data_IF_676794330445
#
_entry.id   IF_676794330445
#
_cell.length_a   1.000
_cell.length_b   1.000
_cell.length_c   1.000
_cell.angle_alpha   90.00
_cell.angle_beta   90.00
_cell.angle_gamma   90.00
#
_symmetry.space_group_name_H-M   'P 1'
#
loop_
_entity.id
_entity.type
_entity.pdbx_description
1 polymer ?
#
# COMPACT_ATOMS: atom_id res chain seq x y z
N UNK A 1 -26.98 -27.52 -6.73
CA UNK A 1 -26.14 -26.41 -7.41
C UNK A 1 -24.90 -25.83 -6.77
N UNK A 2 -23.72 -26.03 -6.90
CA UNK A 2 -22.88 -25.43 -6.10
C UNK A 2 -22.32 -24.34 -6.63
N UNK A 3 -22.42 -23.63 -6.03
CA UNK A 3 -21.80 -22.22 -6.27
C UNK A 3 -20.17 -21.44 -6.86
N UNK A 4 -20.87 -21.53 -7.86
CA UNK A 4 -19.29 -20.62 -8.42
C UNK A 4 -18.58 -19.51 -7.49
N UNK A 5 -17.28 -20.15 -6.72
CA UNK A 5 -16.86 -18.90 -6.35
C UNK A 5 -15.65 -18.52 -7.47
N UNK A 6 -16.15 -17.41 -7.81
CA UNK A 6 -14.84 -16.50 -9.06
C UNK A 6 -13.68 -16.46 -8.64
N UNK A 7 -12.90 -17.58 -8.68
CA UNK A 7 -11.60 -16.74 -8.49
C UNK A 7 -10.89 -15.70 -9.06
N UNK A 8 -10.56 -14.08 -8.61
CA UNK A 8 -10.27 -13.12 -8.82
C UNK A 8 -8.68 -13.29 -9.27
N UNK A 9 -8.73 -13.66 -10.12
CA UNK A 9 -6.73 -13.55 -10.71
C UNK A 9 -6.55 -12.29 -11.78
N UNK A 10 -6.24 -11.19 -11.00
CA UNK A 10 -5.39 -10.05 -11.61
C UNK A 10 -4.25 -10.64 -12.34
N UNK A 11 -3.54 -10.15 -13.57
CA UNK A 11 -2.51 -10.77 -14.18
C UNK A 11 -2.07 -9.24 -14.19
N UNK A 12 -0.20 -8.69 -13.20
CA UNK A 12 -0.06 -7.65 -12.98
C UNK A 12 1.54 -7.73 -13.90
N UNK A 13 1.65 -7.24 -15.14
CA UNK A 13 3.13 -7.06 -15.62
C UNK A 13 4.09 -6.08 -15.23
N UNK A 14 5.16 -7.05 -14.36
CA UNK A 14 6.46 -6.58 -13.74
C UNK A 14 6.60 -4.76 -13.94
N UNK A 15 6.40 -3.91 -12.82
CA UNK A 15 7.05 -2.97 -12.75
C UNK A 15 8.35 -2.84 -12.73
N UNK A 16 9.26 -2.79 -13.88
CA UNK A 16 10.43 -2.45 -14.36
C UNK A 16 11.62 -1.94 -13.34
N UNK A 17 11.90 -2.19 -12.91
CA UNK A 17 12.55 -1.05 -11.74
C UNK A 17 14.06 -1.66 -12.93
N UNK A 18 14.20 -0.53 -13.69
CA UNK A 18 15.81 -0.27 -14.41
C UNK A 18 16.50 -0.14 -13.46
N UNK A 19 17.64 -0.88 -13.61
CA UNK A 19 18.78 0.18 -12.83
C UNK A 19 19.41 0.77 -13.90
N UNK A 20 18.95 2.39 -13.57
CA UNK A 20 20.21 2.92 -13.67
C UNK A 20 21.40 2.97 -12.94
N UNK A 21 22.00 2.26 -13.70
CA UNK A 21 23.79 3.00 -13.76
C UNK A 21 23.86 4.49 -14.06
N UNK A 22 24.07 5.58 -13.43
CA UNK A 22 24.45 6.90 -13.74
C UNK A 22 23.08 7.56 -13.93
N UNK A 23 22.27 7.67 -12.82
CA UNK A 23 21.58 9.04 -12.51
C UNK A 23 21.33 8.82 -10.75
N UNK A 24 22.19 10.04 -10.29
CA UNK A 24 22.19 10.17 -8.93
C UNK A 24 20.79 10.52 -8.52
N UNK A 25 19.78 9.75 -8.68
CA UNK A 25 18.43 10.66 -7.78
C UNK A 25 19.13 11.11 -6.69
N UNK A 26 18.94 12.52 -6.30
CA UNK A 26 19.96 13.18 -4.79
C UNK A 26 18.66 12.88 -3.88
N UNK A 27 17.60 12.02 -4.56
CA UNK A 27 16.50 11.77 -3.53
C UNK A 27 16.51 10.68 -2.86
N UNK A 28 16.63 10.23 -1.08
CA UNK A 28 16.71 9.44 -0.69
C UNK A 28 15.46 8.36 -0.84
N UNK A 29 14.32 9.16 -1.39
CA UNK A 29 13.06 8.25 -1.14
C UNK A 29 13.35 7.09 -2.09
N UNK A 30 12.71 5.96 -1.47
CA UNK A 30 12.88 4.53 -2.49
C UNK A 30 11.49 4.70 -3.39
N UNK A 31 10.23 5.92 -3.21
CA UNK A 31 9.36 5.95 -4.58
C UNK A 31 10.16 6.56 -5.70
N UNK A 32 11.27 7.39 -5.67
CA UNK A 32 11.57 8.06 -6.63
C UNK A 32 12.68 7.35 -7.61
N UNK A 33 12.87 6.19 -7.12
CA UNK A 33 13.37 4.83 -8.12
C UNK A 33 12.72 4.23 -9.15
N UNK A 34 11.35 4.62 -8.88
CA UNK A 34 10.51 4.19 -9.46
C UNK A 34 10.42 5.14 -10.88
N UNK A 35 10.35 3.74 -12.07
CA UNK A 35 10.40 4.84 -13.63
C UNK A 35 9.29 4.67 -14.07
N UNK A 36 7.80 4.92 -14.19
CA UNK A 36 7.00 5.41 -15.27
C UNK A 36 7.55 5.50 -16.65
N UNK A 37 8.76 4.98 -17.11
CA UNK A 37 9.19 5.18 -18.77
C UNK A 37 8.22 3.82 -19.70
N UNK A 38 7.51 4.72 -20.61
CA UNK A 38 6.62 4.22 -21.48
C UNK A 38 5.31 3.76 -20.75
N UNK A 39 4.67 5.21 -20.48
CA UNK A 39 3.46 5.63 -19.82
C UNK A 39 2.34 4.72 -20.71
N UNK A 40 2.19 4.53 -22.10
CA UNK A 40 1.46 3.65 -22.66
C UNK A 40 1.10 2.56 -22.63
N UNK A 41 2.58 1.64 -22.08
CA UNK A 41 2.12 0.17 -21.78
C UNK A 41 1.26 -0.54 -20.92
N UNK A 42 0.86 -1.19 -20.33
CA UNK A 42 -0.12 -1.89 -19.88
C UNK A 42 0.43 -2.57 -18.35
N UNK A 43 0.11 -2.12 -17.60
CA UNK A 43 0.64 -2.34 -16.09
C UNK A 43 -0.09 -3.23 -15.77
N UNK A 44 -1.41 -3.35 -15.60
CA UNK A 44 -2.63 -4.13 -15.30
C UNK A 44 -3.69 -4.86 -16.18
N UNK A 45 -3.72 -5.82 -16.02
CA UNK A 45 -5.18 -6.35 -16.55
C UNK A 45 -6.24 -7.07 -15.42
N UNK A 46 -7.79 -6.48 -15.52
CA UNK A 46 -8.27 -7.19 -14.16
C UNK A 46 -8.69 -8.51 -14.68
N UNK A 47 -9.57 -8.71 -14.06
CA UNK A 47 -10.68 -9.78 -14.27
C UNK A 47 -11.89 -9.46 -15.55
N UNK A 48 -12.20 -8.65 -15.75
CA UNK A 48 -13.06 -8.05 -16.91
C UNK A 48 -12.47 -7.78 -18.27
N UNK A 49 -10.84 -8.07 -18.01
CA UNK A 49 -10.13 -7.61 -19.29
C UNK A 49 -9.70 -6.25 -19.38
N UNK A 50 -10.59 -5.04 -18.11
CA UNK A 50 -9.87 -3.67 -18.72
C UNK A 50 -8.47 -3.55 -17.80
N UNK A 51 -7.91 -2.56 -19.18
CA UNK A 51 -6.43 -2.16 -18.56
C UNK A 51 -6.33 -0.97 -18.17
N UNK A 52 -5.03 -1.03 -17.41
CA UNK A 52 -4.85 0.32 -16.74
C UNK A 52 -3.09 0.66 -17.19
N UNK A 53 -3.00 1.29 -17.93
CA UNK A 53 -1.38 1.85 -18.70
C UNK A 53 -0.90 2.43 -16.79
N UNK A 54 0.83 1.83 -17.35
CA UNK A 54 1.99 2.73 -16.52
C UNK A 54 1.50 4.25 -15.92
N UNK A 55 1.23 4.75 -17.11
CA UNK A 55 0.64 6.45 -17.21
C UNK A 55 -0.48 6.68 -15.89
N UNK A 56 -1.47 5.63 -16.55
CA UNK A 56 -3.28 5.41 -15.88
C UNK A 56 -2.63 5.33 -13.80
N UNK A 57 -1.60 4.49 -13.84
CA UNK A 57 -1.22 3.74 -12.62
C UNK A 57 -0.60 5.08 -11.85
N UNK A 58 0.62 5.56 -12.27
CA UNK A 58 1.07 6.82 -12.18
C UNK A 58 0.54 7.79 -11.41
N UNK A 59 -0.34 8.47 -12.22
CA UNK A 59 -1.65 9.31 -12.15
C UNK A 59 -2.40 8.80 -10.83
N UNK A 60 -3.15 7.68 -10.65
CA UNK A 60 -4.00 7.15 -9.76
C UNK A 60 -2.75 7.12 -8.86
N UNK A 61 -1.72 6.95 -8.56
CA UNK A 61 -0.64 6.59 -7.03
C UNK A 61 -0.60 8.60 -6.91
N UNK A 62 -0.67 9.17 -7.39
CA UNK A 62 -0.82 10.70 -7.39
C UNK A 62 -1.63 11.40 -6.45
N UNK A 63 -2.73 10.93 -7.28
CA UNK A 63 -4.09 11.37 -6.73
C UNK A 63 -4.31 10.47 -5.32
N UNK A 64 -3.86 9.13 -5.05
CA UNK A 64 -3.74 8.42 -3.96
C UNK A 64 -2.90 9.15 -2.84
N UNK A 65 -1.62 9.99 -3.39
CA UNK A 65 -0.75 10.58 -2.50
C UNK A 65 -2.02 11.85 -1.75
N UNK A 66 -2.19 12.65 -3.12
CA UNK A 66 -2.75 14.15 -2.62
C UNK A 66 -3.93 13.65 -1.44
N UNK A 67 -5.21 12.31 -2.03
CA UNK A 67 -5.76 11.96 -0.97
C UNK A 67 -5.61 11.94 0.57
N UNK A 68 -4.61 11.16 0.88
CA UNK A 68 -4.12 10.65 1.86
C UNK A 68 -3.54 12.29 2.76
N UNK A 69 -2.98 13.02 1.97
CA UNK A 69 -1.92 14.55 2.41
C UNK A 69 -4.21 15.26 3.21
N UNK A 70 -4.85 15.36 2.29
CA UNK A 70 -6.16 15.57 2.66
C UNK A 70 -6.58 14.63 4.01
N UNK A 71 -6.57 13.19 4.01
CA UNK A 71 -6.73 12.59 5.27
C UNK A 71 -5.36 13.30 6.05
N UNK A 72 -4.81 13.95 6.53
CA UNK A 72 -3.64 14.95 6.86
C UNK A 72 -2.46 13.92 7.26
N UNK A 73 -2.76 12.24 6.84
CA UNK A 73 -1.18 11.96 6.32
C UNK A 73 -0.07 12.39 6.46
N UNK A 74 0.46 12.88 7.20
CA UNK A 74 2.38 12.89 7.12
C UNK A 74 3.40 12.51 6.71
N UNK A 75 4.40 13.00 6.66
CA UNK A 75 5.47 11.91 6.79
C UNK A 75 5.53 11.45 8.01
N UNK A 76 6.25 10.04 8.33
CA UNK A 76 6.18 8.80 9.47
C UNK A 76 4.55 8.36 10.03
N UNK A 77 3.68 9.18 9.32
CA UNK A 77 2.32 8.57 9.32
C UNK A 77 2.30 7.09 9.24
N UNK A 78 1.60 6.44 9.95
CA UNK A 78 1.67 4.66 9.60
C UNK A 78 0.03 4.88 8.83
N UNK A 79 -0.15 3.87 7.77
CA UNK A 79 -1.33 3.95 7.08
C UNK A 79 -1.46 2.62 7.09
N UNK A 80 -2.10 1.75 7.43
CA UNK A 80 -2.88 0.29 7.78
C UNK A 80 -3.33 -0.07 6.38
N UNK A 81 -2.89 -1.56 6.28
CA UNK A 81 -4.21 -1.81 5.21
C UNK A 81 -4.58 -2.96 5.37
N UNK A 82 -5.92 -3.70 5.41
CA UNK A 82 -6.25 -5.11 5.72
C UNK A 82 -6.93 -5.08 4.14
N UNK A 83 -6.26 -4.68 3.09
CA UNK A 83 -6.81 -5.06 1.53
C UNK A 83 -5.88 -6.09 0.97
N UNK A 84 -7.10 -7.07 0.25
CA UNK A 84 -6.27 -8.15 -0.60
C UNK A 84 -5.52 -7.53 -1.62
N UNK A 85 -4.67 -8.05 -2.51
CA UNK A 85 -3.44 -7.86 -3.13
C UNK A 85 -4.44 -7.02 -4.36
N UNK A 86 -4.45 -6.05 -4.74
CA UNK A 86 -4.92 -4.89 -5.63
C UNK A 86 -4.26 -3.62 -5.88
N UNK A 87 -4.63 -3.20 -7.06
CA UNK A 87 -4.16 -2.00 -7.91
C UNK A 87 -4.47 -1.41 -6.88
N UNK A 88 -5.08 -0.71 -6.54
CA UNK A 88 -5.33 0.24 -5.01
C UNK A 88 -4.90 -0.14 -3.61
N UNK A 89 -4.09 -1.29 -3.21
CA UNK A 89 -3.53 -1.64 -2.52
C UNK A 89 -1.77 -1.20 -2.98
N UNK A 90 -1.36 -1.54 -3.90
CA UNK A 90 -0.69 -1.02 -4.75
C UNK A 90 -0.13 0.27 -4.51
N UNK A 91 -0.99 0.88 -5.38
CA UNK A 91 -1.65 2.23 -5.27
C UNK A 91 -1.13 3.00 -4.44
N UNK A 92 -1.67 2.58 -2.73
CA UNK A 92 -1.46 3.19 -1.66
C UNK A 92 -0.31 2.75 -0.83
N UNK A 93 0.32 1.68 -1.38
CA UNK A 93 1.59 1.61 -0.83
C UNK A 93 2.49 2.16 -1.26
N UNK A 94 2.17 3.14 -2.38
CA UNK A 94 3.33 3.45 -3.14
C UNK A 94 3.01 4.92 -3.61
N UNK A 95 1.88 5.51 -2.86
CA UNK A 95 1.36 6.86 -2.45
C UNK A 95 2.14 7.46 -0.84
N UNK A 96 2.26 6.57 0.23
CA UNK A 96 2.70 6.46 0.71
C UNK A 96 4.12 6.68 1.14
N UNK A 97 5.00 5.73 0.24
CA UNK A 97 6.27 6.06 0.32
C UNK A 97 6.85 7.42 -0.73
N UNK A 98 5.36 7.96 -1.09
CA UNK A 98 5.79 9.42 -2.21
C UNK A 98 5.38 10.53 -1.15
N UNK A 99 5.21 10.26 -0.25
CA UNK A 99 4.64 11.26 0.88
C UNK A 99 5.29 10.83 2.09
N UNK A 100 6.53 9.52 1.95
CA UNK A 100 7.32 9.30 3.14
C UNK A 100 6.29 8.93 4.50
N UNK A 101 5.30 8.07 4.15
CA UNK A 101 3.93 7.89 5.21
C UNK A 101 5.02 6.29 5.31
N UNK A 102 4.33 5.82 5.90
CA UNK A 102 5.17 4.22 6.76
C UNK A 102 3.62 3.18 6.36
N UNK A 103 3.51 2.75 5.19
CA UNK A 103 2.93 1.37 4.82
C UNK A 103 2.68 0.42 5.47
N UNK A 104 1.69 -0.08 6.00
CA UNK A 104 1.91 -1.63 6.94
C UNK A 104 0.51 -2.06 6.35
N UNK A 105 1.22 -3.42 5.56
CA UNK A 105 -0.02 -4.54 5.38
C UNK A 105 -0.35 -5.36 5.94
N UNK A 106 -1.64 -5.69 6.15
CA UNK A 106 -2.05 -6.10 7.30
C UNK A 106 -3.23 -7.71 6.32
N UNK A 107 -2.96 -8.61 7.05
CA UNK A 107 -3.56 -10.12 6.65
C UNK A 107 -5.17 -9.67 6.11
N UNK A 108 -6.25 -9.70 4.94
CA UNK A 108 -7.48 -10.16 4.96
C UNK A 108 -8.04 -10.82 5.70
N UNK A 109 -7.67 -11.65 5.96
CA UNK A 109 -7.69 -13.02 7.06
C UNK A 109 -7.66 -12.76 8.29
N UNK A 110 -6.98 -11.53 8.95
CA UNK A 110 -7.06 -11.45 10.55
C UNK A 110 -8.20 -10.78 10.95
N UNK A 111 -8.98 -11.31 12.18
CA UNK A 111 -9.93 -10.86 12.95
C UNK A 111 -10.01 -9.71 13.72
N UNK A 112 -10.96 -9.42 13.83
CA UNK A 112 -10.78 -7.95 14.67
C UNK A 112 -9.95 -8.47 16.11
N UNK A 113 -9.82 -9.17 17.02
CA UNK A 113 -9.18 -9.87 18.38
C UNK A 113 -7.85 -9.61 17.26
N UNK A 114 -7.01 -9.94 16.25
CA UNK A 114 -5.49 -9.85 15.69
C UNK A 114 -5.48 -8.42 15.51
N UNK A 115 -6.78 -7.52 14.52
CA UNK A 115 -6.56 -6.25 14.15
C UNK A 115 -6.20 -5.01 15.72
N UNK A 116 -6.81 -5.56 16.61
CA UNK A 116 -6.95 -4.80 17.76
C UNK A 116 -5.03 -4.64 18.45
N UNK A 117 -4.48 -5.90 18.31
CA UNK A 117 -3.07 -6.17 18.59
C UNK A 117 -2.13 -4.77 17.49
N UNK A 118 -2.74 -4.97 16.49
CA UNK A 118 -1.75 -4.59 15.53
C UNK A 118 -1.78 -2.75 15.53
N UNK A 119 -3.27 -2.51 15.55
CA UNK A 119 -3.73 -1.35 15.60
C UNK A 119 -2.86 -0.03 17.11
N UNK A 120 -2.97 -0.99 17.65
CA UNK A 120 -2.65 -0.61 19.07
C UNK A 120 -1.09 -0.48 19.47
N UNK A 121 -0.20 -1.46 18.71
CA UNK A 121 1.03 -1.48 18.75
C UNK A 121 1.58 -0.58 17.68
N UNK A 122 1.14 -0.41 16.32
CA UNK A 122 1.91 0.34 15.36
C UNK A 122 1.01 1.84 15.25
N UNK A 123 0.16 2.01 15.87
CA UNK A 123 -1.11 2.87 16.21
C UNK A 123 -0.84 4.29 14.85
N UNK A 124 -1.78 3.30 13.90
CA UNK A 124 -1.60 4.27 12.12
C UNK A 124 -2.52 4.88 12.94
N UNK A 125 -2.77 6.52 11.69
CA UNK A 125 -3.33 7.47 11.27
C UNK A 125 -4.24 7.19 10.68
N UNK A 126 -4.70 5.89 9.91
CA UNK A 126 -5.21 5.40 8.87
C UNK A 126 -5.59 3.93 9.16
N UNK A 127 -6.43 3.22 8.85
CA UNK A 127 -6.45 1.77 8.54
C UNK A 127 -7.73 1.82 7.06
N UNK A 128 -7.37 0.96 6.02
CA UNK A 128 -8.18 0.87 5.09
C UNK A 128 -8.83 -0.64 5.44
N UNK A 129 -9.82 -0.76 4.99
CA UNK A 129 -10.87 -2.11 5.25
C UNK A 129 -11.68 -2.07 3.78
N UNK A 130 -11.75 -3.70 3.41
CA UNK A 130 -13.03 -3.67 2.70
C UNK A 130 -14.60 -3.36 3.16
N UNK A 131 -15.22 -2.49 2.14
CA UNK A 131 -16.60 -2.43 2.57
C UNK A 131 -17.30 -3.45 3.79
N UNK A 132 -17.46 -4.34 3.12
CA UNK A 132 -17.51 -5.65 4.15
C UNK A 132 -17.28 -5.93 5.76
N UNK A 133 -16.24 -5.43 5.70
CA UNK A 133 -15.33 -5.50 7.31
C UNK A 133 -15.65 -4.24 7.80
N UNK A 134 -16.14 -2.93 7.31
CA UNK A 134 -16.28 -2.11 8.42
C UNK A 134 -17.00 -2.11 9.16
N UNK A 135 -18.47 -2.69 9.45
CA UNK A 135 -19.32 -2.81 10.43
C UNK A 135 -18.56 -3.75 11.55
N UNK A 136 -17.42 -4.40 11.42
CA UNK A 136 -16.73 -5.07 12.72
C UNK A 136 -16.34 -3.89 13.03
N UNK A 137 -15.82 -2.86 13.00
CA UNK A 137 -14.93 -2.07 13.89
C UNK A 137 -16.14 -0.85 14.05
N UNK A 138 -16.46 -1.67 15.87
CA UNK A 138 -17.43 -0.55 16.72
C UNK A 138 -17.09 0.49 17.01
N UNK A 139 -17.43 1.34 18.04
CA UNK A 139 -17.26 2.22 18.45
C UNK A 139 -16.63 1.92 19.70
N UNK A 140 -16.41 0.95 20.24
CA UNK A 140 -15.59 0.63 21.36
C UNK A 140 -13.89 0.40 20.69
N UNK A 141 -13.94 -0.10 19.43
CA UNK A 141 -12.64 -0.78 18.92
C UNK A 141 -12.24 0.90 18.36
N UNK A 142 -12.79 1.38 17.98
CA UNK A 142 -12.39 2.95 17.45
C UNK A 142 -11.97 4.02 18.96
N UNK A 143 -12.77 3.74 19.85
CA UNK A 143 -12.67 4.74 20.99
C UNK A 143 -10.58 4.20 21.92
N UNK A 144 -11.08 3.36 21.81
CA UNK A 144 -9.72 2.40 22.42
C UNK A 144 -8.68 2.55 21.33
N UNK A 145 -8.71 2.45 19.95
CA UNK A 145 -7.53 2.43 19.03
C UNK A 145 -7.09 4.08 18.60
N UNK A 146 -8.23 5.23 18.57
CA UNK A 146 -8.19 5.94 17.98
C UNK A 146 -7.83 6.09 16.50
N UNK A 147 -8.33 5.13 16.08
CA UNK A 147 -7.74 4.61 14.42
C UNK A 147 -8.83 5.35 13.56
N UNK A 148 -8.26 6.40 12.36
CA UNK A 148 -9.29 6.62 11.54
C UNK A 148 -9.82 5.48 10.40
N UNK A 149 -10.71 4.68 10.18
CA UNK A 149 -11.08 3.88 9.44
C UNK A 149 -11.75 4.87 8.48
N UNK A 150 -11.24 4.14 6.83
CA UNK A 150 -11.70 4.02 5.61
C UNK A 150 -12.08 3.20 4.91
N UNK A 151 -13.22 2.89 3.99
CA UNK A 151 -13.21 2.05 2.84
C UNK A 151 -12.74 1.78 2.11
N UNK A 152 -11.96 0.84 1.58
CA UNK A 152 -11.87 0.87 0.20
C UNK A 152 -12.70 1.32 -0.84
N UNK A 153 -14.23 1.27 -1.03
CA UNK A 153 -14.95 2.03 -1.85
C UNK A 153 -14.73 3.01 -1.59
N UNK A 154 -14.86 4.08 -0.79
CA UNK A 154 -14.51 5.68 0.05
C UNK A 154 -13.64 6.15 -0.89
N UNK A 155 -12.41 4.92 -0.22
CA UNK A 155 -11.13 5.91 -0.46
C UNK A 155 -11.48 5.94 -2.15
N UNK A 156 -11.55 4.98 -2.94
CA UNK A 156 -11.57 4.94 -4.86
C UNK A 156 -12.40 5.96 -4.92
N UNK A 157 -13.34 6.24 -4.83
CA UNK A 157 -14.35 7.72 -5.11
C UNK A 157 -13.54 9.20 -4.86
N UNK A 158 -13.45 8.97 -3.30
CA UNK A 158 -12.74 9.86 -3.13
C UNK A 158 -10.91 10.64 -3.99
N UNK A 159 -10.56 9.30 -4.10
CA UNK A 159 -8.80 9.81 -4.75
C UNK A 159 -9.60 9.92 -6.23
N UNK A 160 -10.54 9.39 -6.99
CA UNK A 160 -11.01 10.06 -8.39
C UNK A 160 -11.35 11.16 -8.35
N UNK A 161 -11.57 12.07 -7.55
CA UNK A 161 -11.89 13.70 -7.33
C UNK A 161 -11.09 14.28 -6.69
N UNK A 162 -9.72 13.91 -7.01
CA UNK A 162 -8.41 14.17 -6.20
C UNK A 162 -7.69 14.90 -7.62
N UNK A 163 -6.84 15.68 -7.95
CA UNK A 163 -5.95 16.27 -8.53
C UNK A 163 -4.75 15.37 -8.65
N UNK A 164 -3.81 14.98 -9.33
CA UNK A 164 -2.54 14.62 -9.09
C UNK A 164 -1.88 15.69 -8.73
N UNK A 165 -0.56 15.06 -8.13
CA UNK A 165 0.38 15.81 -7.10
C UNK A 165 1.80 14.93 -7.47
N UNK A 166 2.35 15.14 -8.60
CA UNK A 166 3.54 14.28 -8.97
C UNK A 166 4.89 15.05 -8.08
N UNK A 167 5.00 16.02 -7.39
CA UNK A 167 6.08 16.04 -6.28
C UNK A 167 6.31 15.24 -5.61
N UNK A 168 7.22 14.54 -5.00
CA UNK A 168 8.07 13.43 -4.15
C UNK A 168 8.76 14.15 -2.85
N UNK A 169 7.95 13.79 -1.71
CA UNK A 169 8.50 14.70 -0.27
C UNK A 169 9.92 13.79 -0.16
N UNK A 170 10.56 15.01 0.25
CA UNK A 170 12.24 14.44 1.09
C UNK A 170 11.39 13.57 2.00
N UNK A 171 12.95 12.89 2.24
CA UNK A 171 12.85 11.86 3.25
C UNK A 171 14.37 11.45 3.59
N UNK A 172 14.41 10.86 5.13
CA UNK A 172 16.03 10.49 5.05
C UNK A 172 16.24 9.02 4.99
N UNK A 173 17.37 8.31 4.61
CA UNK A 173 17.53 7.03 4.63
C UNK A 173 17.11 6.27 5.22
N UNK A 174 17.42 6.12 6.78
CA UNK A 174 16.89 5.95 7.39
C UNK A 174 15.20 6.11 8.25
N UNK A 175 14.41 6.73 7.28
CA UNK A 175 13.26 6.58 7.49
C UNK A 175 12.32 5.88 6.95
N UNK A 176 11.77 5.00 8.13
CA UNK A 176 10.68 3.66 7.50
C UNK A 176 9.84 4.04 6.52
N UNK A 177 9.70 2.95 5.19
CA UNK A 177 8.36 3.17 4.31
C UNK A 177 7.51 2.13 4.46
N UNK A 178 7.87 1.19 5.03
CA UNK A 178 6.82 0.02 5.25
C UNK A 178 7.40 -0.75 6.80
N UNK A 179 6.26 -1.07 7.54
CA UNK A 179 6.29 -2.52 8.70
C UNK A 179 5.68 -3.84 8.06
N UNK A 180 6.10 -4.52 8.03
CA UNK A 180 5.86 -5.87 7.86
C UNK A 180 5.45 -6.84 8.91
N UNK A 181 4.43 -6.68 9.52
CA UNK A 181 3.98 -7.79 10.33
C UNK A 181 4.30 -9.38 9.90
N UNK A 182 5.62 -10.28 10.80
CA UNK A 182 5.21 -11.78 10.30
C UNK A 182 5.00 -12.34 12.02
N UNK A 183 4.23 -13.28 11.37
CA UNK A 183 3.27 -14.22 12.26
C UNK A 183 4.93 -15.24 13.34
N UNK A 184 4.96 -14.65 14.20
CA UNK A 184 6.29 -14.90 15.30
C UNK A 184 5.99 -16.57 15.80
N UNK A 185 6.87 -17.45 15.91
CA UNK A 185 6.81 -18.36 16.49
C UNK A 185 6.84 -18.68 18.23
N UNK A 186 6.61 -17.31 18.31
CA UNK A 186 6.42 -17.09 20.22
C UNK A 186 5.27 -16.17 20.34
N UNK A 187 4.38 -15.94 19.46
CA UNK A 187 3.12 -15.82 19.82
C UNK A 187 2.43 -14.05 19.51
N UNK A 188 4.11 -13.62 19.64
CA UNK A 188 3.70 -11.70 19.44
C UNK A 188 4.41 -12.00 18.13
N UNK A 189 3.35 -11.39 16.93
CA UNK A 189 4.14 -10.90 15.68
C UNK A 189 5.44 -9.74 16.26
N UNK A 190 6.12 -9.92 15.15
CA UNK A 190 7.26 -8.24 15.09
C UNK A 190 7.13 -7.83 14.06
N UNK A 191 7.06 -6.33 14.42
CA UNK A 191 7.23 -5.46 12.75
C UNK A 191 8.61 -5.50 12.18
N UNK A 192 8.55 -6.21 11.17
CA UNK A 192 9.57 -5.80 10.67
C UNK A 192 9.87 -4.54 9.51
N UNK A 193 10.63 -3.66 9.90
CA UNK A 193 11.02 -2.18 9.73
C UNK A 193 11.82 -2.01 8.80
N UNK A 194 11.11 -1.60 7.21
CA UNK A 194 11.84 -1.30 6.25
C UNK A 194 12.33 0.22 5.53
N UNK A 195 13.33 0.41 5.62
CA UNK A 195 13.60 2.00 4.95
C UNK A 195 13.74 2.37 4.01
N UNK A 196 13.66 3.53 3.55
CA UNK A 196 13.69 3.99 2.33
C UNK A 196 15.31 4.09 1.95
N UNK A 197 16.09 3.79 2.28
CA UNK A 197 17.45 3.61 2.47
C UNK A 197 17.94 1.99 1.88
N UNK A 198 17.09 1.06 2.53
CA UNK A 198 16.97 -0.26 2.64
C UNK A 198 17.73 -0.49 0.65
N UNK A 199 18.64 -1.48 0.78
CA UNK A 199 18.70 -1.39 -0.59
C UNK A 199 17.74 -2.34 -1.16
N UNK A 200 17.21 -2.07 -2.34
CA UNK A 200 15.64 -2.28 -3.57
C UNK A 200 16.07 -3.42 -3.64
N UNK A 201 16.74 -4.61 -3.28
CA UNK A 201 16.92 -5.81 -3.51
C UNK A 201 16.42 -6.73 -2.22
N UNK A 202 15.74 -5.80 -1.46
CA UNK A 202 15.01 -6.93 -0.56
C UNK A 202 13.95 -6.81 -0.56
N UNK A 203 13.10 -5.22 -0.84
CA UNK A 203 11.98 -5.06 -0.85
C UNK A 203 10.90 -6.36 -1.83
N UNK A 204 11.31 -6.87 -2.92
CA UNK A 204 10.63 -8.00 -3.58
C UNK A 204 11.75 -9.19 -3.60
N UNK A 205 12.24 -9.52 -2.64
CA UNK A 205 13.25 -10.59 -1.82
C UNK A 205 12.98 -10.87 -1.29
N UNK A 206 12.14 -10.92 -0.59
CA UNK A 206 11.58 -12.16 -0.15
C UNK A 206 11.11 -13.40 -0.69
N UNK A 207 12.29 -14.11 -0.65
CA UNK A 207 12.48 -15.49 -1.34
C UNK A 207 11.38 -17.05 -1.04
N UNK A 208 10.81 -17.28 -2.25
CA UNK A 208 9.74 -18.18 -2.52
C UNK A 208 8.57 -18.02 -2.98
N UNK A 209 7.96 -16.80 -2.97
CA UNK A 209 6.88 -16.01 -3.94
C UNK A 209 6.76 -14.99 -4.08
N UNK A 210 7.71 -15.17 -5.67
CA UNK A 210 7.54 -14.56 -7.12
C UNK A 210 6.29 -13.26 -6.89
N UNK A 211 5.80 -12.36 -6.46
CA UNK A 211 4.83 -11.48 -6.74
C UNK A 211 4.11 -11.70 -7.90
N UNK A 212 3.88 -13.29 -8.38
CA UNK A 212 2.98 -13.68 -9.56
C UNK A 212 1.71 -13.39 -8.89
N UNK A 213 1.06 -12.22 -9.26
CA UNK A 213 -0.55 -12.18 -9.10
C UNK A 213 -1.21 -12.92 -10.04
N UNK A 214 -2.02 -14.49 -8.87
CA UNK A 214 -2.67 -15.54 -9.21
C UNK A 214 -3.77 -15.28 -8.51
#
# INVERSE_FOLDING_TARGET
MPAFVARRSMKAVIVVLRKHSNMASSSNNLYSHLHFANADLIAFTDHRGEQTTYGQFHELICRMSTQLLHNRVTVCDRVASQLAKSKLALALCLACMKIGAVYIPLSPAFRLSEMRYFILDSKPKLLLVPASKVDEYDDNFLRETKVNIICEEALAVQVEQQRPNYSVMPVRQGDVAAICYTSGTTGASKGAMITHGSKTRNLFHHRNNSLKFR
#
